data_IF_241251365947
#
_entry.id   IF_241251365947
#
_cell.length_a   1.000
_cell.length_b   1.000
_cell.length_c   1.000
_cell.angle_alpha   90.00
_cell.angle_beta   90.00
_cell.angle_gamma   90.00
#
_symmetry.space_group_name_H-M   'P 1'
#
loop_
_entity.id
_entity.type
_entity.pdbx_description
1 polymer ?
#
# COMPACT_ATOMS: atom_id res chain seq x y z
N UNK A 1 34.79 -19.87 32.20
CA UNK A 1 34.34 -18.73 33.05
C UNK A 1 33.30 -18.29 31.62
N UNK A 2 32.32 -17.98 30.96
CA UNK A 2 30.96 -17.20 31.43
C UNK A 2 31.00 -15.79 31.49
N UNK A 3 30.59 -14.93 30.51
CA UNK A 3 29.21 -15.25 30.42
C UNK A 3 28.75 -14.00 28.97
N UNK A 4 27.82 -13.98 28.35
CA UNK A 4 26.95 -12.94 27.67
C UNK A 4 27.12 -12.56 26.35
N UNK A 5 26.30 -12.65 25.29
CA UNK A 5 25.06 -12.69 25.62
C UNK A 5 24.95 -13.26 24.10
N UNK A 6 23.93 -14.32 24.05
CA UNK A 6 22.70 -14.58 22.68
C UNK A 6 21.90 -13.26 22.60
N UNK A 7 22.47 -12.19 22.20
CA UNK A 7 21.74 -11.21 21.30
C UNK A 7 20.40 -11.62 20.37
N UNK A 8 19.69 -12.02 21.04
CA UNK A 8 18.16 -11.94 20.63
C UNK A 8 17.78 -11.08 19.58
N UNK A 9 18.57 -11.51 18.15
CA UNK A 9 18.09 -10.86 17.25
C UNK A 9 16.44 -10.75 17.64
N UNK A 10 15.38 -9.91 17.92
CA UNK A 10 14.31 -9.92 17.81
C UNK A 10 13.79 -10.08 16.84
N UNK A 11 12.75 -10.77 16.15
CA UNK A 11 11.95 -11.01 14.73
C UNK A 11 11.81 -9.47 14.36
N UNK A 12 12.05 -8.63 13.69
CA UNK A 12 12.14 -7.45 13.51
C UNK A 12 10.57 -6.79 12.94
N UNK A 13 10.16 -6.71 14.32
CA UNK A 13 8.26 -6.44 14.58
C UNK A 13 8.43 -5.42 12.81
N UNK A 14 7.31 -5.87 12.14
CA UNK A 14 7.54 -5.20 10.97
C UNK A 14 7.10 -3.48 11.34
N UNK A 15 7.93 -3.08 11.24
CA UNK A 15 7.80 -1.26 11.43
C UNK A 15 6.74 -0.57 10.64
N UNK A 16 5.87 -0.40 11.00
CA UNK A 16 4.37 -0.10 10.47
C UNK A 16 4.89 0.90 9.28
N UNK A 17 4.83 0.10 7.92
CA UNK A 17 5.55 1.03 6.42
C UNK A 17 4.71 1.51 6.01
N UNK A 18 3.85 2.44 7.01
CA UNK A 18 3.47 3.65 6.96
C UNK A 18 4.93 4.35 7.24
N UNK A 19 5.63 4.53 6.67
CA UNK A 19 6.55 5.66 5.54
C UNK A 19 5.30 7.06 4.93
N UNK A 20 5.08 7.34 6.18
CA UNK A 20 3.87 8.50 5.71
C UNK A 20 3.40 8.59 4.25
N UNK A 21 2.81 8.09 3.78
CA UNK A 21 1.84 7.89 2.32
C UNK A 21 1.18 9.42 2.55
N UNK A 22 1.40 10.31 1.60
CA UNK A 22 0.63 11.67 1.70
C UNK A 22 -0.88 10.95 1.96
N UNK A 23 -1.80 11.89 2.69
CA UNK A 23 -3.30 12.03 2.88
C UNK A 23 -4.12 12.10 1.63
N UNK A 24 -3.41 12.80 0.74
CA UNK A 24 -3.75 13.43 -0.78
C UNK A 24 -3.58 11.67 -1.86
N UNK A 25 -2.72 11.58 -1.23
CA UNK A 25 -2.70 10.14 -2.27
C UNK A 25 -3.49 8.73 -2.02
N UNK A 26 -3.56 8.83 -0.54
CA UNK A 26 -3.99 7.97 0.41
C UNK A 26 -5.59 7.79 -0.62
N UNK A 27 -5.90 9.41 -0.47
CA UNK A 27 -7.45 9.75 -0.76
C UNK A 27 -7.81 9.38 -2.14
N UNK A 28 -6.86 10.00 -3.30
CA UNK A 28 -6.69 9.50 -4.14
C UNK A 28 -6.80 7.70 -4.83
N UNK A 29 -5.94 6.96 -4.26
CA UNK A 29 -5.99 5.67 -4.07
C UNK A 29 -7.49 4.89 -4.30
N UNK A 30 -7.79 5.72 -2.85
CA UNK A 30 -9.70 5.01 -2.61
C UNK A 30 -10.61 5.81 -3.11
N UNK A 31 -10.55 6.92 -4.09
CA UNK A 31 -11.30 7.05 -4.89
C UNK A 31 -11.30 6.10 -6.36
N UNK A 32 -9.82 5.66 -6.49
CA UNK A 32 -9.69 4.76 -7.54
C UNK A 32 -10.31 3.18 -7.63
N UNK A 33 -10.23 3.13 -6.49
CA UNK A 33 -10.78 1.26 -5.20
C UNK A 33 -12.32 1.26 -5.31
N UNK A 34 -12.59 2.56 -4.73
CA UNK A 34 -14.38 2.87 -4.98
C UNK A 34 -15.09 2.13 -6.22
N UNK A 35 -14.44 3.03 -7.30
CA UNK A 35 -14.53 3.02 -9.23
C UNK A 35 -14.26 1.67 -8.85
N UNK A 36 -13.83 0.98 -9.30
CA UNK A 36 -13.00 -0.48 -9.46
C UNK A 36 -13.99 -1.04 -8.80
N UNK A 37 -14.08 -1.24 -7.46
CA UNK A 37 -15.04 -2.01 -6.62
C UNK A 37 -16.76 -2.31 -7.15
N UNK A 38 -17.35 -1.21 -7.35
CA UNK A 38 -18.28 -0.46 -8.28
C UNK A 38 -18.87 -1.39 -9.64
N UNK A 39 -17.60 -0.98 -10.15
CA UNK A 39 -17.45 -1.67 -11.87
C UNK A 39 -17.35 -2.94 -11.86
N UNK A 40 -15.93 -3.62 -11.40
CA UNK A 40 -15.51 -4.77 -11.41
C UNK A 40 -15.30 -5.73 -10.45
N UNK A 41 -15.25 -5.21 -9.21
CA UNK A 41 -15.06 -5.98 -7.76
C UNK A 41 -15.75 -7.71 -8.36
N UNK A 42 -16.92 -8.31 -8.99
CA UNK A 42 -16.90 -9.28 -9.15
C UNK A 42 -16.40 -10.02 -10.46
N UNK A 43 -15.74 -9.32 -11.12
CA UNK A 43 -14.94 -10.17 -12.64
C UNK A 43 -13.44 -10.08 -12.34
N UNK A 44 -12.65 -9.65 -11.46
CA UNK A 44 -11.38 -9.01 -11.66
C UNK A 44 -11.39 -9.69 -9.83
N UNK A 45 -9.80 -10.63 -9.86
CA UNK A 45 -9.00 -10.70 -8.41
C UNK A 45 -8.63 -9.13 -7.64
N UNK A 46 -8.63 -9.56 -5.98
CA UNK A 46 -7.89 -8.71 -5.52
C UNK A 46 -6.77 -7.71 -6.02
N UNK A 47 -6.67 -6.45 -6.24
CA UNK A 47 -5.37 -5.89 -6.58
C UNK A 47 -4.59 -6.06 -5.12
N UNK A 48 -3.20 -5.50 -5.54
CA UNK A 48 -2.40 -5.89 -4.44
C UNK A 48 -2.15 -4.23 -3.80
N UNK A 49 -2.55 -3.70 -4.47
CA UNK A 49 -2.58 -2.03 -4.81
C UNK A 49 -2.46 -1.23 -5.85
N UNK A 50 -2.65 0.57 -5.51
CA UNK A 50 -2.77 1.24 -6.42
C UNK A 50 -1.41 1.76 -6.66
N UNK A 51 -0.94 2.17 -7.88
CA UNK A 51 0.45 3.16 -8.12
C UNK A 51 -0.20 4.19 -8.60
N UNK A 52 0.17 5.15 -8.03
CA UNK A 52 -0.55 6.72 -8.14
C UNK A 52 0.89 7.90 -8.67
N UNK A 53 0.22 8.28 -9.56
CA UNK A 53 1.20 9.37 -9.74
C UNK A 53 0.70 10.46 -9.40
N UNK A 54 2.17 11.04 -8.66
CA UNK A 54 2.05 12.32 -7.68
C UNK A 54 1.58 13.66 -8.20
N UNK A 55 1.77 13.52 -9.80
CA UNK A 55 0.97 15.04 -10.25
C UNK A 55 0.10 15.10 -10.88
N UNK A 56 -0.54 14.23 -11.54
CA UNK A 56 -1.94 14.08 -12.06
C UNK A 56 -2.54 13.64 -10.72
N UNK A 57 -2.51 12.93 -9.60
CA UNK A 57 -3.32 11.60 -8.97
C UNK A 57 -3.82 11.17 -9.70
N UNK A 58 -3.59 10.76 -11.18
CA UNK A 58 -4.04 9.17 -11.36
C UNK A 58 -3.28 8.28 -11.12
N UNK A 59 -4.21 7.13 -11.38
CA UNK A 59 -3.97 5.32 -10.68
C UNK A 59 -3.91 4.38 -11.76
N UNK A 60 -3.60 3.58 -11.41
CA UNK A 60 -3.62 2.10 -12.30
C UNK A 60 -3.40 0.94 -10.66
N UNK A 61 -4.32 -0.29 -11.05
CA UNK A 61 -4.30 -1.32 -9.94
C UNK A 61 -3.17 -1.97 -10.82
N UNK A 62 -2.83 -2.41 -9.56
CA UNK A 62 -1.56 -3.63 -9.64
C UNK A 62 -1.79 -4.86 -8.83
N UNK A 63 -1.80 -5.95 -9.64
CA UNK A 63 -2.20 -7.03 -9.53
C UNK A 63 -1.23 -8.22 -9.39
N UNK A 64 0.07 -7.78 -9.92
CA UNK A 64 1.47 -8.65 -9.62
C UNK A 64 2.70 -7.54 -9.47
N UNK A 65 4.05 -7.98 -10.21
CA UNK A 65 5.03 -7.35 -10.73
C UNK A 65 5.01 -5.92 -10.39
N UNK A 66 5.06 -4.69 -10.13
CA UNK A 66 5.01 -3.36 -9.89
C UNK A 66 6.46 -2.89 -10.65
N UNK A 67 6.52 -1.73 -10.93
CA UNK A 67 7.91 -1.55 -11.74
C UNK A 67 7.15 0.04 -11.23
N UNK A 68 7.84 1.21 -10.15
CA UNK A 68 7.04 2.54 -9.92
C UNK A 68 7.92 3.34 -10.81
N UNK A 69 7.70 4.08 -11.40
CA UNK A 69 8.35 5.80 -11.87
C UNK A 69 8.72 6.14 -10.29
N UNK A 70 9.61 7.29 -10.83
CA UNK A 70 9.72 7.95 -9.39
C UNK A 70 8.78 8.89 -9.13
N UNK A 71 8.07 9.28 -10.11
CA UNK A 71 6.51 9.83 -9.86
C UNK A 71 5.87 9.04 -9.38
N UNK A 72 5.55 8.02 -9.13
CA UNK A 72 4.70 7.31 -8.84
C UNK A 72 4.95 6.88 -7.16
N UNK A 73 3.83 6.81 -6.16
CA UNK A 73 3.62 6.39 -5.59
C UNK A 73 3.09 4.85 -5.27
N UNK A 74 3.41 4.19 -4.14
CA UNK A 74 2.37 2.84 -4.31
C UNK A 74 1.73 2.99 -3.21
N UNK A 75 0.40 2.58 -3.02
CA UNK A 75 -0.29 2.57 -1.75
C UNK A 75 -0.96 1.02 -1.94
N UNK A 76 -0.07 -0.05 -0.67
CA UNK A 76 -1.03 -1.43 -0.78
C UNK A 76 -2.59 -1.23 0.02
N UNK A 77 -3.29 -2.16 -1.01
CA UNK A 77 -4.35 -2.28 -0.52
C UNK A 77 -4.98 -2.84 0.73
N UNK A 78 -4.06 -2.62 2.01
CA UNK A 78 -4.16 -2.50 2.95
C UNK A 78 -4.33 -1.88 3.73
N UNK A 79 -3.84 -0.33 3.20
CA UNK A 79 -3.73 1.17 3.55
C UNK A 79 -5.03 1.32 3.39
N UNK A 80 -5.67 1.27 2.26
CA UNK A 80 -6.61 1.48 1.90
C UNK A 80 -7.72 1.18 2.11
N UNK A 81 -8.04 -0.09 2.68
CA UNK A 81 -9.13 -0.74 3.58
C UNK A 81 -8.87 -0.42 5.27
N UNK A 82 -7.68 -0.25 5.45
CA UNK A 82 -7.46 0.43 7.00
C UNK A 82 -8.32 1.83 7.21
N UNK A 83 -8.37 2.65 6.29
CA UNK A 83 -8.06 3.76 6.42
C UNK A 83 -10.02 4.05 6.66
N UNK A 84 -10.62 3.24 6.02
CA UNK A 84 -12.10 3.06 5.65
C UNK A 84 -13.00 2.99 7.09
N UNK A 85 -11.82 2.26 8.09
CA UNK A 85 -12.18 2.25 9.54
C UNK A 85 -12.92 3.25 10.44
N UNK A 86 -12.80 4.60 10.01
CA UNK A 86 -13.15 5.63 10.81
C UNK A 86 -14.08 6.88 10.35
#
# INVERSE_FOLDING_TARGET
>A
MSYAAQRLEQPERPEPVAKKVDPLIIRAAKQIYRYYADSYAAQLPRPMGIAINRIDMTGKLIYSQLILLPQESFVPMELIELSDYH
#
